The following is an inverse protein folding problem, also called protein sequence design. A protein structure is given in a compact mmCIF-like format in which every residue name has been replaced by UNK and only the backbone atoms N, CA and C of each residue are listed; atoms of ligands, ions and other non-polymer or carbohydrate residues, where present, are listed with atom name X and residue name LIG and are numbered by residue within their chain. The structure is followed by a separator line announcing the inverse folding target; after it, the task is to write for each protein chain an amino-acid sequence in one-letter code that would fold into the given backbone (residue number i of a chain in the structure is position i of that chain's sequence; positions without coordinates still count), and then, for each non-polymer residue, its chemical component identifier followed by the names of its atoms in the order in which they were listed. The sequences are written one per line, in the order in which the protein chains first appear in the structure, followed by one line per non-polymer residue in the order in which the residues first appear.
data_IF_554105132949
#
_entry.id   IF_554105132949
#
_cell.length_a   1.000
_cell.length_b   1.000
_cell.length_c   1.000
_cell.angle_alpha   90.00
_cell.angle_beta   90.00
_cell.angle_gamma   90.00
#
_symmetry.space_group_name_H-M   'P 1'
#
loop_
_entity.id
_entity.type
_entity.pdbx_description
1 polymer ?
#
# COMPACT_ATOMS: atom_id res chain seq x y z
N UNK A 1 63.36 10.66 19.53
CA UNK A 1 62.25 10.27 20.57
C UNK A 1 61.16 10.36 19.18
N UNK A 2 60.32 9.08 19.26
CA UNK A 2 59.78 8.63 18.05
C UNK A 2 58.32 9.02 18.51
N UNK A 3 57.25 9.50 17.99
CA UNK A 3 55.61 9.34 18.25
C UNK A 3 55.04 8.75 16.97
N UNK A 4 54.91 7.43 16.92
CA UNK A 4 53.96 6.92 15.95
C UNK A 4 52.40 7.14 16.70
N UNK A 5 51.52 7.65 15.74
CA UNK A 5 50.30 7.62 16.39
C UNK A 5 49.19 6.61 14.84
N UNK A 6 49.40 5.37 15.84
CA UNK A 6 48.59 4.38 15.24
C UNK A 6 46.88 4.71 14.95
N UNK A 7 46.39 4.68 14.03
CA UNK A 7 45.10 5.23 13.56
C UNK A 7 44.36 4.00 14.31
N UNK A 8 43.33 3.88 15.19
CA UNK A 8 42.06 2.91 15.42
C UNK A 8 40.92 2.95 14.29
N UNK A 9 40.91 1.86 13.33
CA UNK A 9 39.64 1.94 12.78
C UNK A 9 38.32 2.54 13.43
N UNK A 10 37.52 2.98 13.23
CA UNK A 10 36.05 3.48 13.41
C UNK A 10 35.49 2.22 13.00
N UNK A 11 34.45 1.39 13.90
CA UNK A 11 33.58 0.18 13.84
C UNK A 11 32.77 0.51 14.03
N UNK A 12 31.46 0.99 13.33
CA UNK A 12 30.49 1.48 12.93
C UNK A 12 29.65 0.62 13.03
N UNK A 13 29.61 -0.33 14.41
CA UNK A 13 28.31 -1.38 15.07
C UNK A 13 27.11 -0.51 14.86
N UNK A 14 25.93 -1.04 14.43
CA UNK A 14 24.92 -0.50 13.97
C UNK A 14 24.46 -1.72 15.08
N UNK A 15 23.77 -0.93 16.38
CA UNK A 15 22.91 -1.53 17.58
C UNK A 15 21.59 -1.41 16.99
N UNK A 16 21.42 -2.81 17.14
CA UNK A 16 19.79 -3.52 17.12
C UNK A 16 18.98 -2.52 17.79
N UNK A 17 18.41 -1.68 17.72
CA UNK A 17 17.33 -0.85 18.31
C UNK A 17 16.18 -1.82 18.73
N UNK A 18 16.31 -2.50 20.07
CA UNK A 18 15.37 -3.15 20.45
C UNK A 18 14.28 -2.54 20.23
N UNK A 19 13.18 -2.75 19.64
CA UNK A 19 11.90 -2.55 19.81
C UNK A 19 11.22 -3.26 21.49
N UNK A 20 10.96 -2.35 22.12
CA UNK A 20 10.39 -2.77 23.60
C UNK A 20 8.80 -3.75 23.52
N UNK A 21 9.02 -4.58 23.71
CA UNK A 21 7.53 -5.84 24.17
C UNK A 21 7.00 -6.62 23.12
N UNK A 22 7.75 -7.01 22.42
CA UNK A 22 7.20 -8.05 21.05
C UNK A 22 7.14 -9.43 21.80
N UNK A 23 6.07 -10.08 22.44
CA UNK A 23 5.50 -11.45 22.84
C UNK A 23 5.81 -12.08 22.13
N UNK A 24 7.14 -13.36 22.24
CA UNK A 24 7.25 -13.96 20.70
C UNK A 24 6.23 -14.61 19.93
N UNK A 25 6.14 -14.04 18.94
CA UNK A 25 5.18 -15.01 17.83
C UNK A 25 5.77 -16.50 17.59
N UNK A 26 5.00 -17.29 17.76
CA UNK A 26 5.24 -18.53 17.45
C UNK A 26 5.79 -18.79 15.56
N UNK A 27 6.62 -19.45 15.41
CA UNK A 27 7.36 -19.58 14.31
C UNK A 27 7.06 -21.19 13.91
N UNK A 28 5.55 -21.43 13.96
CA UNK A 28 5.39 -22.73 13.37
C UNK A 28 5.15 -22.67 12.07
N UNK A 29 5.66 -23.61 11.28
CA UNK A 29 5.41 -23.60 9.92
C UNK A 29 3.93 -23.98 9.61
N UNK A 30 3.29 -23.03 8.79
CA UNK A 30 2.02 -23.65 8.48
C UNK A 30 1.85 -25.42 8.33
N UNK A 31 2.41 -26.14 8.25
CA UNK A 31 2.65 -27.37 8.36
C UNK A 31 2.29 -27.77 9.85
N UNK A 32 2.94 -27.34 10.82
CA UNK A 32 2.69 -27.83 12.19
C UNK A 32 1.60 -27.23 12.64
N UNK A 33 0.72 -27.11 11.80
CA UNK A 33 -0.75 -26.62 12.54
C UNK A 33 -1.89 -26.60 12.30
N UNK A 34 -1.60 -27.78 11.12
CA UNK A 34 -2.98 -28.15 10.63
C UNK A 34 -3.58 -29.16 11.31
N UNK A 35 -3.72 -29.51 12.39
CA UNK A 35 -4.69 -30.05 13.22
C UNK A 35 -5.70 -29.47 14.10
N UNK A 36 -5.51 -28.21 14.20
CA UNK A 36 -6.23 -27.00 15.06
C UNK A 36 -7.05 -26.60 14.00
N UNK A 37 -8.10 -26.39 13.89
CA UNK A 37 -9.89 -25.83 13.00
C UNK A 37 -8.80 -24.35 13.48
N UNK A 38 -8.01 -24.01 12.59
CA UNK A 38 -8.03 -22.36 12.32
C UNK A 38 -9.20 -21.69 12.18
N UNK A 39 -9.46 -20.46 12.91
CA UNK A 39 -11.10 -19.15 12.53
C UNK A 39 -10.52 -19.30 10.96
N UNK A 40 -11.70 -18.55 10.27
CA UNK A 40 -11.46 -18.89 9.09
C UNK A 40 -10.42 -17.23 8.75
N UNK A 41 -10.08 -17.21 6.78
CA UNK A 41 -9.46 -15.98 6.75
C UNK A 41 -11.00 -15.22 6.66
N UNK A 42 -11.13 -14.05 6.47
CA UNK A 42 -11.51 -13.21 5.81
C UNK A 42 -11.66 -12.32 4.68
N UNK A 43 -12.09 -12.62 3.41
CA UNK A 43 -11.79 -12.28 2.51
C UNK A 43 -13.26 -11.30 1.91
N UNK A 44 -12.47 -10.33 1.68
CA UNK A 44 -13.53 -8.80 1.05
C UNK A 44 -13.42 -9.05 -0.38
N UNK A 45 -14.59 -9.24 -1.16
CA UNK A 45 -14.10 -9.09 -3.09
C UNK A 45 -15.20 -8.43 -3.12
N UNK A 46 -14.56 -7.38 -3.94
CA UNK A 46 -15.38 -6.02 -4.32
C UNK A 46 -16.52 -5.92 -5.43
N UNK A 47 -15.99 -7.53 -6.49
CA UNK A 47 -17.01 -7.31 -8.06
C UNK A 47 -16.75 -9.07 -8.08
N UNK A 48 -17.79 -9.38 -8.93
CA UNK A 48 -18.08 -11.07 -8.95
C UNK A 48 -17.08 -11.70 -10.01
N UNK A 49 -16.58 -10.55 -11.05
CA UNK A 49 -15.42 -11.30 -11.78
C UNK A 49 -13.99 -11.22 -11.12
N UNK A 50 -13.64 -10.79 -10.10
CA UNK A 50 -12.25 -10.88 -9.13
C UNK A 50 -12.73 -11.57 -7.91
N UNK A 51 -12.59 -12.87 -8.39
CA UNK A 51 -12.53 -14.10 -6.77
C UNK A 51 -11.42 -14.19 -6.57
N UNK A 52 -10.91 -14.54 -5.12
CA UNK A 52 -10.05 -15.09 -4.55
C UNK A 52 -8.98 -15.80 -6.05
N UNK A 53 -9.11 -16.16 -6.53
CA UNK A 53 -8.19 -16.92 -7.34
C UNK A 53 -7.40 -17.77 -7.24
N UNK A 54 -5.91 -18.05 -7.41
CA UNK A 54 -5.44 -18.17 -7.16
C UNK A 54 -4.87 -18.59 -5.50
N UNK A 55 -4.64 -17.61 -5.31
CA UNK A 55 -4.59 -17.24 -3.71
C UNK A 55 -5.62 -18.14 -2.90
N UNK A 56 -6.63 -17.79 -3.37
CA UNK A 56 -8.24 -18.76 -2.65
C UNK A 56 -7.77 -20.14 -2.88
N UNK A 57 -7.60 -20.38 -4.01
CA UNK A 57 -6.74 -22.15 -3.97
C UNK A 57 -6.04 -22.31 -3.13
N UNK A 58 -5.08 -21.89 -3.65
CA UNK A 58 -3.81 -22.31 -2.45
C UNK A 58 -4.08 -22.08 -1.11
N UNK A 59 -5.34 -21.11 -0.42
CA UNK A 59 -5.54 -21.15 1.15
C UNK A 59 -6.24 -22.28 1.30
N UNK A 60 -7.21 -22.94 0.57
CA UNK A 60 -8.46 -23.59 0.59
C UNK A 60 -7.02 -25.16 0.82
N UNK A 61 -6.51 -25.49 -0.22
CA UNK A 61 -5.17 -26.21 -0.18
C UNK A 61 -4.23 -26.61 0.90
N UNK A 62 -4.30 -25.53 1.75
CA UNK A 62 -3.62 -25.87 3.05
C UNK A 62 -4.85 -25.61 3.67
N UNK A 63 -6.03 -26.38 3.87
CA UNK A 63 -6.56 -26.04 4.77
C UNK A 63 -7.46 -24.89 5.18
N UNK A 64 -7.29 -24.37 4.92
CA UNK A 64 -7.72 -22.83 5.60
C UNK A 64 -8.75 -22.68 4.69
N UNK A 65 -10.04 -22.05 5.94
CA UNK A 65 -11.66 -22.12 5.59
C UNK A 65 -11.75 -20.40 5.01
N UNK A 66 -12.26 -19.94 3.86
CA UNK A 66 -12.15 -18.50 3.53
C UNK A 66 -13.79 -18.08 3.70
N UNK A 67 -13.64 -17.08 5.03
CA UNK A 67 -15.11 -16.61 4.98
C UNK A 67 -15.10 -15.30 4.09
N UNK A 68 -15.80 -15.59 2.47
CA UNK A 68 -16.15 -14.76 1.54
C UNK A 68 -17.29 -13.73 1.62
N UNK A 69 -16.80 -12.44 1.77
CA UNK A 69 -18.09 -11.35 1.75
C UNK A 69 -17.79 -10.84 0.79
N UNK A 70 -19.44 -10.45 0.32
CA UNK A 70 -19.81 -9.76 -1.11
C UNK A 70 -20.35 -8.69 -0.83
N UNK A 71 -19.48 -7.73 -0.05
CA UNK A 71 -20.51 -6.20 -0.33
C UNK A 71 -21.09 -5.66 -1.06
N UNK A 72 -20.36 -5.54 -2.59
CA UNK A 72 -21.15 -5.00 -3.72
C UNK A 72 -22.38 -5.65 -4.02
N UNK A 73 -23.00 -6.93 -3.05
CA UNK A 73 -24.09 -8.00 -3.38
C UNK A 73 -25.01 -7.05 -1.86
N UNK A 74 -24.27 -6.74 -1.32
CA UNK A 74 -25.43 -6.02 0.00
C UNK A 74 -24.90 -6.97 1.29
N UNK A 75 -23.79 -7.40 1.19
CA UNK A 75 -23.45 -8.03 2.47
C UNK A 75 -22.77 -7.20 3.32
N UNK A 76 -23.25 -7.57 4.84
CA UNK A 76 -22.26 -6.99 5.33
C UNK A 76 -21.02 -7.50 5.76
N UNK A 77 -19.89 -6.44 5.99
CA UNK A 77 -18.58 -6.51 6.51
C UNK A 77 -18.56 -6.91 7.76
N UNK A 78 -18.16 -7.81 8.68
CA UNK A 78 -17.95 -7.69 10.01
C UNK A 78 -17.84 -6.23 11.00
N UNK A 79 -17.85 -5.93 12.09
CA UNK A 79 -17.08 -4.85 13.04
C UNK A 79 -15.96 -4.86 13.57
N UNK A 80 -15.49 -6.31 13.74
CA UNK A 80 -14.36 -6.67 13.78
C UNK A 80 -13.27 -7.98 13.04
N UNK A 81 -12.57 -8.19 13.83
CA UNK A 81 -11.96 -9.37 13.27
C UNK A 81 -11.17 -10.51 14.65
N UNK A 82 -11.98 -10.11 15.20
CA UNK A 82 -12.07 -11.79 16.48
C UNK A 82 -11.72 -13.18 15.80
N UNK A 83 -12.93 -13.29 15.39
CA UNK A 83 -13.10 -14.78 14.91
C UNK A 83 -12.17 -14.82 13.64
N UNK A 84 -11.63 -13.99 13.41
CA UNK A 84 -10.74 -14.32 12.03
C UNK A 84 -9.15 -14.19 12.30
N UNK A 85 -8.43 -15.50 11.65
CA UNK A 85 -7.27 -15.79 11.56
C UNK A 85 -6.46 -14.69 10.88
N UNK A 86 -7.25 -14.10 9.77
CA UNK A 86 -6.01 -13.28 8.30
C UNK A 86 -7.86 -12.51 8.38
N UNK A 87 -6.95 -11.38 7.31
CA UNK A 87 -7.74 -10.37 6.03
C UNK A 87 -6.88 -10.23 4.98
N UNK A 88 -7.81 -10.93 3.98
CA UNK A 88 -7.82 -10.58 2.49
C UNK A 88 -8.77 -10.16 1.89
N UNK A 89 -8.26 -8.80 1.46
CA UNK A 89 -8.69 -7.62 0.61
C UNK A 89 -8.62 -7.86 -0.98
N UNK A 90 -9.22 -8.20 -1.97
CA UNK A 90 -8.96 -8.27 -3.13
C UNK A 90 -8.97 -7.17 -4.03
N UNK A 91 -9.25 -6.89 -5.52
CA UNK A 91 -8.86 -6.35 -6.68
C UNK A 91 -10.41 -5.87 -6.93
N UNK A 92 -10.44 -5.11 -7.86
CA UNK A 92 -11.86 -4.18 -8.20
C UNK A 92 -11.56 -3.27 -9.11
N UNK A 93 -12.74 -2.89 -9.76
CA UNK A 93 -12.59 -1.40 -10.55
C UNK A 93 -12.88 -0.08 -10.31
N UNK A 94 -12.97 -0.51 -8.73
CA UNK A 94 -12.89 0.90 -8.13
C UNK A 94 -12.17 1.50 -7.69
N UNK A 95 -11.83 3.01 -7.51
CA UNK A 95 -11.03 3.89 -7.38
C UNK A 95 -10.81 3.43 -5.56
N UNK A 96 -9.14 3.90 -5.09
CA UNK A 96 -8.99 3.65 -3.35
C UNK A 96 -9.97 5.10 -3.05
N UNK A 97 -10.30 6.21 -3.54
CA UNK A 97 -10.83 6.81 -3.20
C UNK A 97 -12.47 7.25 -3.83
N UNK A 98 -13.12 6.29 -4.13
CA UNK A 98 -14.52 5.96 -4.12
C UNK A 98 -15.46 5.85 -3.46
N UNK A 99 -15.45 6.04 -1.98
CA UNK A 99 -16.14 5.51 -0.47
C UNK A 99 -17.34 6.08 -0.88
N UNK A 100 -17.51 7.95 -1.57
CA UNK A 100 -18.88 7.77 -1.82
C UNK A 100 -19.84 7.13 -2.38
N UNK A 101 -19.41 6.42 -3.91
CA UNK A 101 -19.74 5.86 -4.76
C UNK A 101 -20.20 4.62 -4.05
N UNK A 102 -19.47 3.58 -3.17
CA UNK A 102 -18.97 2.36 -3.06
C UNK A 102 -19.02 2.17 -1.46
N UNK A 103 -19.95 2.37 -0.65
CA UNK A 103 -19.81 3.03 0.80
C UNK A 103 -18.97 1.93 1.85
N UNK A 104 -18.66 0.55 1.19
CA UNK A 104 -18.31 -0.64 2.16
C UNK A 104 -16.40 -0.39 2.12
N UNK A 105 -16.24 0.64 1.05
CA UNK A 105 -14.82 0.87 0.69
C UNK A 105 -14.35 1.74 1.92
N UNK A 106 -15.17 2.58 3.05
CA UNK A 106 -14.78 2.73 3.73
C UNK A 106 -14.83 1.82 5.16
N UNK A 107 -16.02 0.84 5.08
CA UNK A 107 -15.69 -0.58 6.11
C UNK A 107 -14.26 -1.33 5.89
N UNK A 108 -14.64 -1.48 4.77
CA UNK A 108 -13.24 -2.29 4.43
C UNK A 108 -11.78 -1.83 5.04
N UNK A 109 -11.39 0.14 4.83
CA UNK A 109 -10.45 0.53 5.89
C UNK A 109 -10.14 0.11 6.53
N UNK A 110 -11.44 0.53 7.70
CA UNK A 110 -11.84 0.12 9.18
C UNK A 110 -11.47 -1.29 9.84
N UNK A 111 -11.45 -2.01 8.59
CA UNK A 111 -10.90 -3.53 8.87
C UNK A 111 -9.29 -3.84 8.67
N UNK A 112 -8.87 -3.12 7.50
CA UNK A 112 -7.75 -3.19 7.41
C UNK A 112 -7.05 -2.49 8.92
N UNK A 113 -7.19 -1.09 8.70
CA UNK A 113 -6.72 -0.47 10.22
C UNK A 113 -6.65 -1.12 11.93
N UNK A 114 -8.14 -2.13 12.02
CA UNK A 114 -8.29 -3.03 12.96
C UNK A 114 -6.85 -4.64 12.59
N UNK A 115 -7.36 -4.71 11.68
CA UNK A 115 -6.13 -5.75 11.34
C UNK A 115 -4.74 -5.22 11.61
N UNK A 116 -4.35 -4.38 11.35
CA UNK A 116 -3.03 -4.34 11.29
C UNK A 116 -2.63 -3.35 13.15
N UNK A 117 -3.83 -2.90 13.50
CA UNK A 117 -3.46 -2.34 15.13
C UNK A 117 -3.62 -3.89 15.95
N UNK A 118 -4.30 -5.30 15.51
CA UNK A 118 -4.38 -6.00 16.71
C UNK A 118 -3.37 -7.10 15.89
N UNK A 119 -2.58 -6.83 15.22
CA UNK A 119 -1.95 -7.98 14.54
C UNK A 119 -2.68 -9.03 13.62
N UNK A 120 -3.47 -8.92 13.18
CA UNK A 120 -4.17 -9.90 12.48
C UNK A 120 -3.48 -9.79 10.71
N UNK A 121 -2.45 -10.19 10.40
CA UNK A 121 -1.85 -10.99 8.93
C UNK A 121 -3.18 -10.53 8.34
N UNK A 122 -2.81 -8.89 7.35
CA UNK A 122 -3.94 -8.77 6.53
C UNK A 122 -2.84 -8.38 5.00
N UNK A 123 -3.55 -9.15 3.72
CA UNK A 123 -3.02 -8.56 2.52
C UNK A 123 -3.67 -8.04 1.68
N UNK A 124 -3.86 -7.12 1.17
CA UNK A 124 -4.50 -6.29 0.01
C UNK A 124 -3.85 -6.72 -1.33
N UNK A 125 -4.84 -7.16 -2.14
CA UNK A 125 -4.00 -7.40 -3.64
C UNK A 125 -4.74 -6.34 -4.59
N UNK A 126 -4.22 -5.51 -5.49
CA UNK A 126 -4.37 -4.24 -6.38
C UNK A 126 -5.33 -3.34 -5.71
N UNK A 127 -6.71 -3.05 -5.94
CA UNK A 127 -7.47 -2.26 -5.32
C UNK A 127 -7.30 -2.35 -3.60
N UNK A 128 -7.17 -3.84 -3.49
CA UNK A 128 -6.92 -4.17 -1.57
C UNK A 128 -5.71 -3.21 -1.31
N UNK A 129 -4.42 -3.21 -2.01
CA UNK A 129 -3.73 -2.73 -1.61
C UNK A 129 -3.49 -1.21 -1.33
N UNK A 130 -4.28 -0.43 -2.41
CA UNK A 130 -4.68 0.61 -2.38
C UNK A 130 -5.04 1.48 -1.27
N UNK A 131 -6.20 0.46 -1.01
CA UNK A 131 -7.01 0.54 0.32
C UNK A 131 -6.43 0.72 1.29
N UNK A 132 -5.21 -0.11 1.23
CA UNK A 132 -4.22 -0.31 2.59
C UNK A 132 -3.40 0.51 3.19
N UNK A 133 -2.85 1.31 1.50
CA UNK A 133 -2.42 2.42 1.49
C UNK A 133 -3.18 3.55 2.51
N UNK A 134 -3.87 3.78 2.18
CA UNK A 134 -4.78 4.58 2.40
C UNK A 134 -5.46 4.44 4.00
N UNK A 135 -6.05 3.62 4.20
CA UNK A 135 -6.10 2.94 5.93
C UNK A 135 -5.35 3.19 6.96
N UNK A 136 -3.89 2.93 6.14
CA UNK A 136 -2.45 3.10 7.47
C UNK A 136 -1.85 4.65 6.79
N UNK A 137 -2.56 5.12 6.38
CA UNK A 137 -2.10 7.22 5.65
C UNK A 137 -0.70 7.05 5.49
N UNK A 138 -0.36 5.90 4.48
CA UNK A 138 0.51 5.83 3.38
C UNK A 138 0.07 5.98 2.24
N UNK A 139 0.79 6.91 1.56
CA UNK A 139 0.62 7.44 0.16
C UNK A 139 1.09 6.22 -0.94
N UNK A 140 -0.03 6.12 -2.28
CA UNK A 140 0.34 5.44 -3.42
C UNK A 140 0.62 5.73 -4.21
N UNK A 141 1.65 5.51 -5.64
CA UNK A 141 2.78 5.87 -6.68
C UNK A 141 1.99 5.30 -7.63
N UNK A 142 1.32 5.54 -8.87
CA UNK A 142 1.26 4.96 -9.68
C UNK A 142 2.70 5.13 -10.67
N UNK A 143 3.13 4.36 -11.15
CA UNK A 143 4.38 4.01 -12.12
C UNK A 143 3.87 3.74 -13.23
N UNK A 144 5.69 3.82 -14.02
CA UNK A 144 5.18 3.51 -15.22
C UNK A 144 4.72 4.25 -16.01
N UNK A 145 4.53 5.67 -16.23
CA UNK A 145 3.48 6.71 -17.09
C UNK A 145 4.51 6.95 -18.17
N UNK A 146 3.75 6.27 -19.42
CA UNK A 146 4.61 7.06 -20.57
C UNK A 146 4.18 7.38 -21.09
N UNK A 147 2.95 8.30 -21.16
CA UNK A 147 2.03 8.78 -22.26
C UNK A 147 1.43 9.90 -21.68
N UNK A 148 0.40 11.22 -22.75
CA UNK A 148 -0.07 11.60 -21.72
C UNK A 148 -1.24 11.69 -21.50
N UNK A 149 -1.57 10.17 -22.19
CA UNK A 149 -3.25 10.08 -21.84
C UNK A 149 -3.05 9.01 -20.54
N UNK A 150 -2.28 8.68 -20.22
CA UNK A 150 -2.14 7.59 -18.95
C UNK A 150 -2.14 8.62 -17.99
N UNK A 151 -1.36 9.89 -18.11
CA UNK A 151 -1.17 10.89 -17.07
C UNK A 151 -2.90 11.11 -16.76
N UNK A 152 -3.64 11.63 -18.10
CA UNK A 152 -5.03 12.69 -17.71
C UNK A 152 -5.86 11.40 -16.83
N UNK A 153 -5.31 10.24 -17.78
CA UNK A 153 -6.57 9.08 -16.90
C UNK A 153 -6.15 9.03 -15.67
N UNK A 154 -5.24 9.18 -15.23
CA UNK A 154 -4.85 8.60 -13.47
C UNK A 154 -5.16 10.06 -12.74
N UNK A 155 -5.31 10.94 -13.43
CA UNK A 155 -5.87 12.31 -12.35
C UNK A 155 -7.40 12.01 -12.70
N UNK A 156 -8.04 11.39 -13.40
CA UNK A 156 -9.42 11.47 -13.14
C UNK A 156 -9.76 10.56 -12.49
N UNK A 157 -8.76 9.23 -12.42
CA UNK A 157 -8.87 8.36 -11.31
C UNK A 157 -8.38 8.69 -10.30
N UNK A 158 -7.73 10.16 -9.94
CA UNK A 158 -7.61 10.68 -8.55
C UNK A 158 -6.71 9.64 -7.53
N UNK A 159 -5.52 9.75 -8.70
CA UNK A 159 -4.30 8.90 -8.56
C UNK A 159 -3.25 10.00 -7.47
N UNK A 160 -3.34 10.13 -5.67
CA UNK A 160 -2.15 11.50 -5.52
C UNK A 160 -0.52 11.07 -6.31
N UNK A 161 -0.09 10.09 -6.51
CA UNK A 161 1.36 10.22 -6.88
C UNK A 161 1.63 9.16 -8.50
N UNK A 162 2.22 10.08 -9.08
CA UNK A 162 2.38 9.67 -10.24
C UNK A 162 3.83 9.62 -10.78
N UNK A 163 4.37 8.35 -10.96
CA UNK A 163 5.82 8.99 -11.49
C UNK A 163 5.95 7.76 -13.39
N UNK A 164 6.94 8.21 -13.58
CA UNK A 164 6.86 7.43 -15.11
C UNK A 164 7.88 8.69 -16.57
N UNK A 165 7.89 7.92 -17.43
CA UNK A 165 8.75 8.60 -18.67
C UNK A 165 8.12 10.11 -18.45
N UNK A 166 7.02 9.67 -19.03
CA UNK A 166 6.42 11.08 -19.15
C UNK A 166 6.17 12.38 -18.58
N UNK A 167 6.32 12.03 -17.22
CA UNK A 167 6.56 13.01 -16.05
C UNK A 167 8.13 13.09 -16.10
N UNK A 168 9.08 12.22 -16.21
CA UNK A 168 10.44 13.22 -16.34
C UNK A 168 11.53 12.19 -17.05
N UNK A 169 11.76 12.72 -18.07
CA UNK A 169 12.50 12.02 -18.57
C UNK A 169 14.28 12.63 -17.97
N UNK A 170 14.94 11.06 -18.51
CA UNK A 170 16.33 10.79 -18.42
C UNK A 170 17.33 12.13 -18.96
N UNK A 171 17.61 12.87 -17.65
CA UNK A 171 18.47 13.90 -17.59
C UNK A 171 20.32 14.00 -17.41
N UNK A 172 21.13 14.70 -18.10
CA UNK A 172 22.68 14.54 -18.23
C UNK A 172 22.81 15.15 -16.17
N UNK A 173 23.77 14.39 -15.63
CA UNK A 173 23.57 14.81 -14.38
C UNK A 173 23.81 16.21 -13.60
N UNK A 174 24.27 17.14 -14.70
CA UNK A 174 24.43 18.36 -14.37
C UNK A 174 22.82 18.94 -14.13
N UNK A 175 21.99 18.64 -14.90
CA UNK A 175 20.52 19.31 -15.01
C UNK A 175 19.54 18.38 -13.73
N UNK A 176 20.11 16.98 -13.21
CA UNK A 176 19.59 16.75 -12.00
C UNK A 176 20.05 17.27 -11.03
N UNK A 177 21.27 17.85 -10.88
CA UNK A 177 21.92 18.41 -9.54
C UNK A 177 21.18 19.88 -9.72
N UNK A 178 21.09 20.76 -10.75
CA UNK A 178 20.25 21.79 -10.74
C UNK A 178 18.97 21.67 -10.32
N UNK A 179 18.09 20.28 -10.82
CA UNK A 179 16.95 20.30 -10.41
C UNK A 179 16.82 20.04 -8.55
N UNK A 180 17.63 18.90 -8.32
CA UNK A 180 17.62 18.83 -6.58
C UNK A 180 18.26 19.76 -6.20
N UNK A 181 18.63 20.75 -6.40
CA UNK A 181 19.02 22.31 -5.89
C UNK A 181 18.07 23.02 -5.91
N UNK A 182 17.17 23.40 -6.66
CA UNK A 182 15.85 23.70 -6.30
C UNK A 182 14.78 23.41 -5.28
N UNK A 183 14.48 24.05 -4.27
CA UNK A 183 13.75 24.05 -3.39
C UNK A 183 12.44 23.42 -4.22
N UNK A 184 12.31 21.95 -3.12
CA UNK A 184 10.43 21.73 -3.47
C UNK A 184 10.11 22.75 -2.95
N UNK A 185 8.89 23.68 -3.10
CA UNK A 185 7.86 24.84 -2.95
C UNK A 185 7.71 24.23 -1.42
N UNK A 186 7.47 24.72 -0.14
CA UNK A 186 6.97 24.75 0.98
C UNK A 186 5.39 24.41 0.84
N UNK A 187 5.12 23.12 1.10
CA UNK A 187 4.13 22.56 1.99
C UNK A 187 2.81 22.72 1.90
N UNK A 188 2.17 23.63 1.12
CA UNK A 188 0.62 23.91 0.35
C UNK A 188 0.29 23.12 -0.78
N UNK A 189 1.35 21.80 -0.86
CA UNK A 189 1.97 20.55 -1.51
C UNK A 189 1.02 19.29 -1.29
N UNK A 190 0.31 18.79 -1.60
CA UNK A 190 -0.68 17.79 -1.65
C UNK A 190 -0.35 16.84 -0.83
N UNK A 191 0.81 17.07 0.05
CA UNK A 191 1.52 15.85 1.03
C UNK A 191 1.11 15.80 1.81
N UNK A 192 -0.14 15.60 2.48
CA UNK A 192 -0.21 15.49 4.25
C UNK A 192 -1.57 16.02 4.29
N UNK A 193 -3.01 15.58 5.35
CA UNK A 193 -3.73 15.12 5.72
C UNK A 193 -4.87 14.76 5.35
N UNK A 194 -5.31 14.50 4.75
CA UNK A 194 -7.05 14.33 3.98
C UNK A 194 -7.83 15.68 3.34
N UNK A 195 -7.41 15.65 2.45
CA UNK A 195 -8.29 16.15 1.58
C UNK A 195 -9.67 15.99 1.44
N UNK A 196 -10.22 16.26 2.12
CA UNK A 196 -11.94 16.60 2.06
C UNK A 196 -11.89 17.84 1.17
N UNK A 197 -12.15 17.46 -0.29
CA UNK A 197 -12.55 18.57 -1.33
C UNK A 197 -11.52 18.74 -2.22
N UNK A 198 -12.10 18.46 -3.35
CA UNK A 198 -11.83 19.04 -5.03
C UNK A 198 -10.36 20.25 -5.23
N UNK A 199 -9.47 20.05 -5.62
CA UNK A 199 -8.70 21.09 -5.79
C UNK A 199 -8.21 20.07 -7.54
N UNK A 200 -8.54 21.17 -8.19
CA UNK A 200 -7.78 21.03 -9.46
C UNK A 200 -6.09 20.23 -9.73
N UNK A 201 -5.45 19.38 -10.19
CA UNK A 201 -4.60 19.18 -10.49
C UNK A 201 -3.67 20.06 -11.81
N UNK A 202 -2.85 21.38 -11.38
CA UNK A 202 -2.07 21.93 -12.17
C UNK A 202 -1.22 21.03 -13.39
N UNK A 203 -1.89 21.07 -14.61
CA UNK A 203 -0.61 20.18 -15.72
C UNK A 203 0.68 20.79 -15.49
N UNK A 204 1.72 20.05 -15.62
CA UNK A 204 3.64 20.40 -15.46
C UNK A 204 3.20 20.76 -17.22
N UNK A 205 3.90 21.95 -17.95
CA UNK A 205 3.88 21.74 -19.05
C UNK A 205 5.30 20.87 -20.01
N UNK A 206 4.57 19.81 -20.64
CA UNK A 206 4.67 18.92 -21.53
C UNK A 206 7.00 19.99 -22.31
N UNK A 207 7.66 19.04 -21.26
CA UNK A 207 8.68 20.02 -21.86
C UNK A 207 9.07 19.51 -23.39
N UNK A 208 9.77 20.73 -24.21
CA UNK A 208 9.68 20.47 -25.97
C UNK A 208 10.89 18.97 -25.71
N UNK A 209 10.46 18.26 -26.62
CA UNK A 209 11.20 16.83 -27.04
C UNK A 209 12.16 17.36 -27.91
N UNK A 210 13.29 17.56 -27.50
CA UNK A 210 14.54 17.83 -28.57
C UNK A 210 14.81 16.61 -29.74
N UNK A 211 14.83 17.07 -30.68
CA UNK A 211 14.81 15.96 -31.58
C UNK A 211 16.53 15.86 -32.10
#
# INVERSE_FOLDING_TARGET
MSASSTGAPLDLAITPVTVCGMRPSRSHSVRDMAGMGWPPVLVVQHEARCPPGLVGEWLTDQGVVLDVRHPYAGQRLPEDLADHAGLLVLGGHMGANDDDAYPWLSATKELIRLGAGSGVPTLGICLGHQLLGQALGLDTIAEGVETGEQYERLKVLNCDHIQGHYVAHPAPAKAIAELLATPVPDGTSSYGPTRTGSSAWSSPAASPATA
#
